data_IF_458425803259
#
_entry.id   IF_458425803259
#
_cell.length_a   1.000
_cell.length_b   1.000
_cell.length_c   1.000
_cell.angle_alpha   90.00
_cell.angle_beta   90.00
_cell.angle_gamma   90.00
#
_symmetry.space_group_name_H-M   'P 1'
#
loop_
_entity.id
_entity.type
_entity.pdbx_description
1 polymer ?
#
# COMPACT_ATOMS: atom_id res chain seq x y z
N UNK A 1 -19.00 -3.45 -8.10
CA UNK A 1 -19.31 -2.95 -6.87
C UNK A 1 -19.34 -3.30 -5.64
N UNK A 2 -18.33 -2.84 -4.64
CA UNK A 2 -17.92 -3.84 -3.64
C UNK A 2 -17.46 -2.73 -2.53
N UNK A 3 -18.74 -2.77 -1.37
CA UNK A 3 -18.38 -1.80 -0.10
C UNK A 3 -17.78 -2.56 0.69
N UNK A 4 -16.27 -1.81 1.52
CA UNK A 4 -15.92 -2.72 2.17
C UNK A 4 -15.72 -1.85 3.49
N UNK A 5 -15.41 -1.96 5.12
CA UNK A 5 -15.46 -1.12 6.02
C UNK A 5 -14.21 -1.68 6.71
N UNK A 6 -12.73 -0.77 6.88
CA UNK A 6 -11.57 -1.83 7.63
C UNK A 6 -10.65 -0.15 8.10
N UNK A 7 -9.89 -0.74 8.55
CA UNK A 7 -8.83 0.14 9.23
C UNK A 7 -7.98 0.87 7.81
N UNK A 8 -7.51 2.02 7.58
CA UNK A 8 -7.50 2.60 6.32
C UNK A 8 -6.38 3.99 6.90
N UNK A 9 -4.84 3.42 6.16
CA UNK A 9 -3.79 4.75 6.33
C UNK A 9 -3.92 5.14 4.60
N UNK A 10 -3.42 6.24 4.72
CA UNK A 10 -3.22 7.26 3.83
C UNK A 10 -1.65 7.34 3.65
N UNK A 11 -1.58 7.41 2.27
CA UNK A 11 -0.11 7.22 1.86
C UNK A 11 0.34 7.68 0.37
N UNK A 12 1.36 7.86 0.05
CA UNK A 12 1.42 8.57 -1.58
C UNK A 12 2.16 6.92 -1.91
N UNK A 13 2.09 6.81 -3.39
CA UNK A 13 2.60 5.83 -4.71
C UNK A 13 3.91 6.76 -4.51
N UNK A 14 4.81 5.67 -4.63
CA UNK A 14 5.96 5.80 -5.35
C UNK A 14 6.50 4.65 -6.27
N UNK A 15 7.07 4.79 -7.00
CA UNK A 15 7.52 4.11 -8.34
C UNK A 15 9.35 4.63 -8.43
N UNK A 16 10.08 3.07 -8.23
CA UNK A 16 11.97 3.17 -8.87
C UNK A 16 11.74 2.18 -9.52
N UNK A 17 12.98 2.50 -10.46
CA UNK A 17 13.76 0.91 -11.22
C UNK A 17 14.55 0.65 -10.52
N UNK A 18 14.46 -0.47 -10.60
CA UNK A 18 15.73 -1.24 -10.16
C UNK A 18 16.47 -2.29 -10.97
N UNK A 19 17.89 -1.45 -11.72
CA UNK A 19 18.27 -2.20 -12.05
C UNK A 19 18.72 -3.96 -11.25
N UNK A 20 18.48 -4.84 -12.05
CA UNK A 20 19.00 -6.44 -11.45
C UNK A 20 20.48 -6.64 -12.23
N UNK A 21 20.90 -7.27 -11.23
CA UNK A 21 22.31 -8.26 -11.82
C UNK A 21 22.86 -8.27 -12.99
N UNK A 22 21.84 -8.78 -13.79
CA UNK A 22 21.88 -8.83 -15.33
C UNK A 22 21.55 -7.89 -16.39
N UNK A 23 21.29 -6.80 -15.75
CA UNK A 23 20.62 -5.31 -16.29
C UNK A 23 19.59 -5.07 -16.71
N UNK A 24 18.50 -6.06 -16.40
CA UNK A 24 17.42 -5.94 -16.52
C UNK A 24 16.79 -4.65 -15.68
N UNK A 25 16.26 -3.60 -16.19
CA UNK A 25 15.46 -2.97 -15.02
C UNK A 25 13.75 -3.16 -15.27
N UNK A 26 13.48 -3.57 -13.92
CA UNK A 26 12.15 -3.81 -12.77
C UNK A 26 11.69 -2.77 -12.60
N UNK A 27 10.45 -2.37 -12.51
CA UNK A 27 9.50 -1.32 -12.01
C UNK A 27 9.40 -1.64 -10.64
N UNK A 28 9.89 -1.38 -9.50
CA UNK A 28 9.26 -1.56 -7.92
C UNK A 28 8.30 -0.40 -7.70
N UNK A 29 7.07 -0.26 -7.30
CA UNK A 29 6.09 0.24 -6.37
C UNK A 29 6.06 -0.09 -5.20
N UNK A 30 5.95 1.34 -4.49
CA UNK A 30 6.24 1.62 -3.20
C UNK A 30 4.60 2.14 -2.94
N UNK A 31 4.32 1.97 -1.22
CA UNK A 31 3.35 2.95 -0.73
C UNK A 31 4.23 3.50 0.27
N UNK A 32 4.16 5.00 0.74
CA UNK A 32 4.93 5.03 1.14
C UNK A 32 3.99 5.91 2.42
N UNK A 33 3.96 5.78 3.48
CA UNK A 33 3.56 5.88 5.05
C UNK A 33 3.87 6.85 5.76
N UNK A 34 3.13 8.25 6.45
CA UNK A 34 3.80 8.72 7.26
C UNK A 34 3.80 7.90 8.54
N UNK A 35 5.04 8.11 9.47
CA UNK A 35 5.31 7.62 10.43
C UNK A 35 5.27 9.37 11.48
N UNK A 36 4.82 8.38 13.09
CA UNK A 36 4.91 9.25 13.54
C UNK A 36 6.15 9.72 14.24
N UNK A 37 6.41 10.70 14.53
CA UNK A 37 7.43 12.13 14.88
C UNK A 37 7.69 11.30 16.05
N UNK A 38 8.74 10.42 16.52
CA UNK A 38 9.39 10.06 17.67
C UNK A 38 10.21 11.31 18.43
N UNK A 39 10.59 12.23 18.19
CA UNK A 39 11.61 13.34 18.07
C UNK A 39 12.81 13.30 18.00
N UNK A 40 12.93 12.36 16.95
CA UNK A 40 14.30 11.87 16.60
C UNK A 40 14.73 13.11 14.91
N UNK A 41 15.29 13.86 14.82
CA UNK A 41 15.73 14.96 14.14
C UNK A 41 16.17 14.65 12.61
N UNK A 42 15.40 13.75 11.54
CA UNK A 42 16.33 13.81 10.24
C UNK A 42 15.13 13.03 9.67
N UNK A 43 14.95 13.90 8.54
CA UNK A 43 14.00 13.45 6.91
C UNK A 43 13.55 11.76 6.44
N UNK A 44 13.68 11.01 7.98
CA UNK A 44 13.25 9.62 7.68
C UNK A 44 12.39 8.85 7.75
N UNK A 45 11.66 9.74 8.06
CA UNK A 45 9.62 9.62 9.16
C UNK A 45 8.99 9.00 8.05
N UNK A 46 8.96 8.42 6.69
CA UNK A 46 8.25 7.85 5.95
C UNK A 46 8.31 6.15 5.81
N UNK A 47 7.31 5.34 6.45
CA UNK A 47 7.34 3.71 6.01
C UNK A 47 7.33 3.71 4.58
N UNK A 48 8.14 3.33 3.94
CA UNK A 48 8.42 2.82 3.00
C UNK A 48 7.97 0.72 2.61
N UNK A 49 6.45 0.89 1.76
CA UNK A 49 6.08 -0.94 1.75
C UNK A 49 6.46 -1.00 0.14
N UNK A 50 6.71 -2.17 0.14
CA UNK A 50 6.76 -2.45 -1.33
C UNK A 50 5.30 -3.28 -1.78
N UNK A 51 5.05 -2.73 -2.89
CA UNK A 51 3.93 -3.29 -3.57
C UNK A 51 3.77 -4.05 -4.12
N UNK A 52 2.73 -5.45 -4.40
CA UNK A 52 2.36 -6.22 -5.98
C UNK A 52 1.66 -5.26 -6.79
N UNK A 53 1.67 -5.24 -7.31
CA UNK A 53 1.11 -4.11 -8.36
C UNK A 53 0.04 -4.76 -9.38
N UNK A 54 -1.29 -4.18 -9.30
CA UNK A 54 -2.03 -4.91 -10.48
C UNK A 54 -1.38 -4.68 -11.78
N UNK A 55 -2.00 -5.64 -13.03
CA UNK A 55 -1.80 -5.43 -14.14
C UNK A 55 -1.74 -4.10 -15.08
N UNK A 56 -2.40 -3.10 -14.63
CA UNK A 56 -3.04 -2.10 -15.17
C UNK A 56 -1.85 -1.29 -14.51
N UNK A 57 -1.06 -1.40 -13.51
CA UNK A 57 -0.38 0.24 -13.00
C UNK A 57 0.41 1.06 -13.55
N UNK A 58 0.59 0.55 -14.72
CA UNK A 58 2.21 0.79 -15.50
C UNK A 58 1.54 0.82 -17.02
N UNK A 59 0.27 0.67 -17.16
CA UNK A 59 -0.24 1.04 -19.01
C UNK A 59 -0.13 2.49 -18.74
N UNK A 60 1.05 2.66 -19.85
CA UNK A 60 0.64 4.38 -20.43
C UNK A 60 -0.51 4.79 -21.00
N UNK A 61 -0.89 5.68 -20.54
CA UNK A 61 -1.85 6.60 -21.20
C UNK A 61 -2.25 7.83 -20.08
N UNK A 62 -3.77 8.48 -20.45
CA UNK A 62 -4.24 9.81 -19.90
C UNK A 62 -4.69 9.33 -18.53
N UNK A 63 -5.03 7.55 -18.78
CA UNK A 63 -5.38 7.19 -16.81
C UNK A 63 -4.38 6.83 -15.80
N UNK A 64 -3.35 7.07 -16.82
CA UNK A 64 -1.69 6.07 -15.74
C UNK A 64 -1.82 6.69 -14.32
N UNK A 65 -1.22 5.80 -13.26
CA UNK A 65 -0.85 6.27 -12.14
C UNK A 65 0.38 6.59 -12.20
N UNK A 66 0.80 8.29 -11.66
CA UNK A 66 1.43 8.59 -11.05
C UNK A 66 2.13 8.81 -9.86
N UNK A 67 3.59 8.52 -9.84
CA UNK A 67 3.80 8.57 -8.58
C UNK A 67 3.84 10.15 -8.26
N UNK A 68 3.44 10.20 -6.69
CA UNK A 68 3.26 11.00 -5.64
C UNK A 68 1.36 11.32 -5.31
N UNK A 69 0.77 9.84 -6.33
CA UNK A 69 -1.09 9.64 -6.10
C UNK A 69 -1.02 9.57 -4.65
N UNK A 70 -1.70 10.03 -4.21
CA UNK A 70 -2.72 9.42 -2.90
C UNK A 70 -3.32 8.22 -2.84
N UNK A 71 -3.05 7.10 -1.93
CA UNK A 71 -3.50 5.79 -1.99
C UNK A 71 -3.46 5.41 -1.07
N UNK A 72 -4.66 4.68 -0.37
CA UNK A 72 -5.33 4.14 0.69
C UNK A 72 -4.71 2.71 1.02
N UNK A 73 -4.29 2.55 1.86
CA UNK A 73 -4.17 1.52 2.24
C UNK A 73 -5.11 0.27 2.89
N UNK A 74 -5.74 -0.50 2.70
CA UNK A 74 -7.20 -0.94 3.76
C UNK A 74 -6.25 -2.53 3.95
N UNK A 75 -6.45 -2.59 5.54
CA UNK A 75 -6.41 -3.75 5.87
C UNK A 75 -7.27 -4.77 6.24
N UNK A 76 -6.92 -5.66 5.31
CA UNK A 76 -7.87 -6.92 4.64
C UNK A 76 -8.09 -7.88 5.74
N UNK A 77 -6.66 -8.63 6.12
CA UNK A 77 -6.27 -9.63 6.86
C UNK A 77 -4.99 -10.10 7.60
N UNK A 78 -5.33 -10.89 8.46
CA UNK A 78 -4.19 -11.12 8.88
C UNK A 78 -4.32 -12.96 8.76
N UNK A 79 -3.53 -13.83 8.64
CA UNK A 79 -3.54 -15.26 8.45
C UNK A 79 -1.93 -15.23 8.54
N UNK A 80 -2.15 -16.99 9.51
CA UNK A 80 -1.02 -17.54 10.26
C UNK A 80 -0.84 -18.72 9.15
N UNK A 81 0.56 -18.77 8.34
CA UNK A 81 0.61 -19.71 7.59
C UNK A 81 1.41 -20.90 8.49
N UNK A 82 1.64 -21.61 8.96
CA UNK A 82 2.85 -22.67 9.61
C UNK A 82 3.02 -21.60 10.67
N UNK A 83 4.43 -21.31 10.46
CA UNK A 83 4.88 -20.18 12.01
C UNK A 83 5.30 -18.96 11.17
N UNK A 84 4.54 -18.21 10.08
CA UNK A 84 4.50 -17.26 9.80
C UNK A 84 3.19 -16.79 9.72
N UNK A 85 3.04 -15.06 10.31
CA UNK A 85 2.23 -14.85 9.80
C UNK A 85 1.69 -13.58 8.93
N UNK A 86 1.04 -13.72 7.96
CA UNK A 86 0.98 -13.05 6.58
C UNK A 86 -0.19 -11.55 7.14
N UNK A 87 0.31 -10.34 6.78
CA UNK A 87 -0.66 -8.89 7.03
C UNK A 87 -0.87 -8.94 5.32
N UNK A 88 -2.30 -8.54 4.85
CA UNK A 88 -2.55 -8.40 3.72
C UNK A 88 -3.40 -7.04 3.17
N UNK A 89 -3.27 -5.99 2.59
CA UNK A 89 -3.35 -4.86 2.34
C UNK A 89 -3.51 -4.56 1.45
N UNK A 90 -5.17 -3.75 0.84
CA UNK A 90 -5.07 -3.55 -0.64
C UNK A 90 -4.77 -1.89 -0.48
N UNK A 91 -4.00 -1.89 -2.08
CA UNK A 91 -3.67 -0.18 -2.06
C UNK A 91 -5.16 0.18 -3.23
N UNK A 92 -5.57 0.87 -3.18
CA UNK A 92 -6.52 1.61 -3.60
C UNK A 92 -6.02 3.40 -4.23
N UNK A 93 -6.59 3.29 -5.03
CA UNK A 93 -6.79 5.08 -5.70
C UNK A 93 -8.14 5.40 -5.47
N UNK A 94 -8.28 7.19 -6.12
CA UNK A 94 -9.46 7.78 -6.72
C UNK A 94 -9.55 7.25 -8.04
N UNK A 95 -10.52 6.60 -8.35
CA UNK A 95 -10.98 6.44 -9.75
C UNK A 95 -11.45 8.12 -10.27
N UNK A 96 -10.49 7.96 -11.55
CA UNK A 96 -10.64 9.03 -12.36
C UNK A 96 -12.24 9.65 -12.82
N UNK A 97 -13.01 8.60 -13.10
CA UNK A 97 -13.94 8.72 -13.64
C UNK A 97 -15.02 8.32 -12.94
N UNK A 98 -15.05 7.92 -12.05
CA UNK A 98 -16.09 7.54 -10.88
C UNK A 98 -16.17 8.57 -9.15
N UNK A 99 -16.72 9.65 -9.12
CA UNK A 99 -16.33 10.30 -8.39
C UNK A 99 -17.17 9.69 -6.80
N UNK A 100 -16.14 9.22 -5.96
CA UNK A 100 -16.31 8.99 -4.77
C UNK A 100 -16.10 7.18 -5.13
N UNK A 101 -15.92 6.73 -5.82
CA UNK A 101 -15.34 5.56 -5.95
C UNK A 101 -13.55 5.46 -5.68
N UNK A 102 -13.13 4.41 -5.92
CA UNK A 102 -11.80 3.95 -5.63
C UNK A 102 -11.71 2.46 -6.56
N UNK A 103 -10.37 2.60 -6.90
CA UNK A 103 -10.31 1.26 -8.36
C UNK A 103 -8.68 0.73 -7.18
N UNK A 104 -8.60 -0.49 -6.98
CA UNK A 104 -7.66 -1.23 -6.74
C UNK A 104 -6.39 -1.33 -7.66
N UNK A 105 -5.39 -0.63 -7.08
CA UNK A 105 -3.80 -1.24 -8.15
C UNK A 105 -3.35 -1.70 -7.57
N UNK A 106 -2.98 -2.48 -6.28
CA UNK A 106 -2.09 -4.04 -5.96
C UNK A 106 -2.49 -3.80 -4.60
N UNK A 107 -0.92 -4.75 -4.14
CA UNK A 107 -1.46 -5.24 -2.57
C UNK A 107 0.02 -5.51 -2.15
N UNK A 108 -0.34 -4.95 -0.45
CA UNK A 108 0.80 -5.04 0.39
C UNK A 108 0.73 -5.78 1.12
N UNK A 109 1.77 -7.29 1.20
CA UNK A 109 1.56 -8.05 1.73
C UNK A 109 2.79 -8.02 3.09
N UNK A 110 3.33 -7.85 4.03
CA UNK A 110 3.71 -7.96 5.14
C UNK A 110 3.70 -9.89 5.72
N UNK A 111 4.69 -9.81 5.84
CA UNK A 111 5.25 -11.55 6.49
C UNK A 111 6.19 -11.03 7.79
N UNK A 112 5.53 -11.66 9.06
CA UNK A 112 6.70 -11.60 9.89
C UNK A 112 7.07 -13.08 10.15
N UNK A 113 7.86 -13.46 10.89
CA UNK A 113 8.45 -14.78 11.53
C UNK A 113 9.35 -14.77 12.60
N UNK A 114 9.55 -15.02 13.58
CA UNK A 114 8.27 -15.97 14.23
C UNK A 114 7.06 -15.10 14.43
N UNK A 115 5.93 -15.31 14.95
CA UNK A 115 4.74 -14.50 14.55
C UNK A 115 5.20 -14.24 16.19
N UNK A 116 3.83 -12.99 16.50
CA UNK A 116 2.81 -12.59 15.74
C UNK A 116 3.29 -11.22 14.96
N UNK A 117 2.50 -10.80 13.82
CA UNK A 117 2.69 -9.71 13.70
C UNK A 117 1.98 -8.56 14.05
N UNK A 118 2.36 -7.46 14.11
CA UNK A 118 0.89 -6.38 15.18
C UNK A 118 0.36 -5.73 13.52
N UNK A 119 -0.92 -6.00 13.74
CA UNK A 119 -1.96 -5.65 12.95
C UNK A 119 -2.31 -4.29 12.95
N UNK A 120 -2.00 -3.65 14.19
CA UNK A 120 -2.13 -2.19 14.00
C UNK A 120 -1.28 -1.38 14.38
N UNK A 121 0.17 -1.80 15.12
CA UNK A 121 1.45 -1.17 15.06
C UNK A 121 1.80 -0.14 14.22
N UNK A 122 3.20 0.03 14.16
CA UNK A 122 3.53 0.84 13.61
C UNK A 122 2.70 1.64 11.99
N UNK A 123 2.08 0.52 11.54
CA UNK A 123 1.75 0.39 10.16
C UNK A 123 0.32 1.41 10.10
N UNK A 124 -0.78 0.57 11.06
CA UNK A 124 -2.14 1.35 11.25
C UNK A 124 -1.96 2.21 12.59
N UNK A 125 -1.03 2.46 12.65
CA UNK A 125 -0.96 3.09 14.10
C UNK A 125 -2.33 4.77 14.20
N UNK A 126 -2.38 5.31 13.08
CA UNK A 126 -2.84 6.01 12.65
C UNK A 126 -4.01 6.08 11.57
N UNK A 127 -4.65 4.89 11.60
CA UNK A 127 -5.49 4.24 10.25
C UNK A 127 -6.99 4.45 11.40
N UNK A 128 -7.31 4.98 10.16
CA UNK A 128 -9.19 5.23 10.36
C UNK A 128 -9.82 4.46 10.08
N UNK A 129 -10.74 3.80 10.65
CA UNK A 129 -12.16 3.25 10.45
C UNK A 129 -12.68 3.98 9.26
N UNK A 130 -12.82 4.14 7.93
CA UNK A 130 -13.05 4.06 7.02
C UNK A 130 -14.16 2.92 6.01
N UNK A 131 -15.48 3.22 5.53
CA UNK A 131 -15.95 2.32 4.40
C UNK A 131 -15.88 3.45 2.92
N UNK A 132 -15.25 2.14 2.79
CA UNK A 132 -14.55 2.74 1.08
C UNK A 132 -15.84 1.37 -0.10
N UNK A 133 -15.63 2.06 -1.26
CA UNK A 133 -16.76 1.64 -2.36
C UNK A 133 -15.61 1.25 -3.46
N UNK A 134 -15.70 -0.08 -3.68
CA UNK A 134 -14.28 -0.14 -4.43
C UNK A 134 -15.74 -0.76 -6.06
N UNK A 135 -14.74 -0.17 -7.46
CA UNK A 135 -15.05 -0.32 -8.30
C UNK A 135 -14.14 -1.49 -9.51
#
# INVERSE_FOLDING_TARGET
>A
MLTISGLVVTGLLEREVEVQSDGVEDIVHYVSLPRRDDGSNEKKNQLRLAMKPDYLLDHDGPGQTKPGTEVFCLRMSVIQEGSSDHMISLVLKRASESPGRLERIGTVILRQNPPPIDPVGELFQDAEQRTMAII
#
